data_IF_580659093439
#
_entry.id   IF_580659093439
#
_cell.length_a   1.000
_cell.length_b   1.000
_cell.length_c   1.000
_cell.angle_alpha   90.00
_cell.angle_beta   90.00
_cell.angle_gamma   90.00
#
_symmetry.space_group_name_H-M   'P 1'
#
loop_
_entity.id
_entity.type
_entity.pdbx_description
1 polymer ?
#
# COMPACT_ATOMS: atom_id res chain seq x y z
N UNK A 1 7.77 -34.51 -15.60
CA UNK A 1 6.81 -34.89 -14.86
C UNK A 1 6.60 -33.56 -14.18
N UNK A 2 5.06 -33.84 -14.59
CA UNK A 2 4.56 -31.97 -14.55
C UNK A 2 3.92 -32.37 -12.49
N UNK A 3 4.30 -31.60 -11.89
CA UNK A 3 3.17 -31.21 -10.45
C UNK A 3 2.21 -30.98 -10.70
N UNK A 4 0.99 -31.87 -10.63
CA UNK A 4 -0.20 -31.20 -10.26
C UNK A 4 -0.66 -29.98 -8.88
N UNK A 5 -1.04 -29.14 -9.61
CA UNK A 5 -1.07 -28.10 -8.44
C UNK A 5 -2.42 -28.58 -7.65
N UNK A 6 -2.02 -28.49 -6.19
CA UNK A 6 -3.14 -28.85 -4.94
C UNK A 6 -4.05 -27.58 -5.46
N UNK A 7 -5.52 -28.33 -5.38
CA UNK A 7 -6.85 -26.33 -5.38
C UNK A 7 -6.53 -26.29 -3.69
N UNK A 8 -6.64 -24.60 -4.19
CA UNK A 8 -6.50 -24.24 -2.63
C UNK A 8 -7.68 -24.82 -1.80
N UNK A 9 -7.69 -24.80 -0.54
CA UNK A 9 -8.65 -25.31 0.61
C UNK A 9 -9.87 -24.09 0.28
N UNK A 10 -11.07 -24.46 0.80
CA UNK A 10 -11.92 -23.71 0.99
C UNK A 10 -12.15 -22.54 1.88
N UNK A 11 -11.06 -22.89 3.01
CA UNK A 11 -10.65 -22.23 4.51
C UNK A 11 -9.82 -21.07 3.78
N UNK A 12 -8.89 -21.25 3.11
CA UNK A 12 -7.85 -20.32 2.35
C UNK A 12 -8.58 -18.96 1.92
N UNK A 13 -9.54 -19.37 0.78
CA UNK A 13 -10.29 -18.32 0.20
C UNK A 13 -10.98 -17.84 0.81
N UNK A 14 -12.08 -18.57 1.61
CA UNK A 14 -12.86 -17.57 2.83
C UNK A 14 -12.07 -16.65 3.78
N UNK A 15 -10.99 -16.90 4.05
CA UNK A 15 -10.08 -16.03 4.93
C UNK A 15 -9.89 -14.79 4.19
N UNK A 16 -9.24 -14.77 2.95
CA UNK A 16 -8.74 -14.13 1.90
C UNK A 16 -9.96 -13.21 2.03
N UNK A 17 -11.27 -13.72 1.52
CA UNK A 17 -12.51 -12.91 1.22
C UNK A 17 -12.75 -11.61 2.44
N UNK A 18 -12.53 -12.79 3.56
CA UNK A 18 -13.26 -11.99 5.26
C UNK A 18 -12.33 -11.22 4.90
N UNK A 19 -10.69 -11.10 4.93
CA UNK A 19 -9.51 -9.99 5.54
C UNK A 19 -9.73 -8.97 4.09
N UNK A 20 -10.32 -9.18 2.83
CA UNK A 20 -10.49 -8.26 2.06
C UNK A 20 -11.51 -7.30 2.62
N UNK A 21 -12.69 -7.49 2.85
CA UNK A 21 -14.04 -6.87 3.30
C UNK A 21 -13.86 -6.11 4.14
N UNK A 22 -12.93 -6.73 5.18
CA UNK A 22 -12.32 -6.05 6.56
C UNK A 22 -11.24 -4.88 6.49
N UNK A 23 -10.77 -5.44 5.42
CA UNK A 23 -9.52 -4.24 4.90
C UNK A 23 -10.47 -3.00 4.12
N UNK A 24 -10.98 -3.48 3.21
CA UNK A 24 -11.43 -2.41 2.36
C UNK A 24 -12.56 -1.72 2.98
N UNK A 25 -13.78 -2.08 4.43
CA UNK A 25 -14.31 -1.54 4.70
C UNK A 25 -13.50 -0.46 6.25
N UNK A 26 -12.25 -0.76 6.43
CA UNK A 26 -11.57 0.16 7.23
C UNK A 26 -11.09 1.35 6.42
N UNK A 27 -10.81 1.24 5.45
CA UNK A 27 -9.90 2.56 4.85
C UNK A 27 -10.92 2.97 3.75
N UNK A 28 -12.20 3.00 3.64
CA UNK A 28 -13.04 3.34 3.58
C UNK A 28 -12.99 4.66 2.98
N UNK A 29 -13.53 5.35 4.51
CA UNK A 29 -12.86 6.56 4.56
C UNK A 29 -11.77 6.92 5.19
N UNK A 30 -10.94 7.32 4.37
CA UNK A 30 -9.48 8.10 4.35
C UNK A 30 -9.37 9.22 5.70
N UNK A 31 -10.41 9.67 6.20
CA UNK A 31 -9.90 11.14 6.80
C UNK A 31 -10.71 10.50 8.47
N UNK A 32 -11.27 9.53 8.28
CA UNK A 32 -11.59 8.77 9.68
C UNK A 32 -10.36 8.11 10.35
N UNK A 33 -10.42 8.33 11.57
CA UNK A 33 -8.77 7.91 12.25
C UNK A 33 -9.22 6.34 12.55
N UNK A 34 -8.21 5.83 12.09
CA UNK A 34 -8.17 4.15 12.16
C UNK A 34 -8.72 3.82 13.61
N UNK A 35 -9.90 2.65 13.89
CA UNK A 35 -9.90 2.26 14.85
C UNK A 35 -9.07 1.23 14.90
N UNK A 36 -8.70 0.67 13.87
CA UNK A 36 -7.62 -0.42 14.14
C UNK A 36 -6.41 0.07 13.51
N UNK A 37 -4.81 -0.80 14.54
CA UNK A 37 -3.47 -0.34 14.21
C UNK A 37 -3.33 -1.06 12.98
N UNK A 38 -1.92 -0.29 12.81
CA UNK A 38 -1.10 -0.46 11.24
C UNK A 38 -0.91 -1.93 11.20
N UNK A 39 -0.60 -2.66 12.46
CA UNK A 39 -0.37 -3.86 12.56
C UNK A 39 -1.75 -4.92 11.72
N UNK A 40 -2.76 -4.56 12.64
CA UNK A 40 -4.08 -5.61 12.07
C UNK A 40 -4.32 -4.80 10.79
N UNK A 41 -4.35 -3.85 10.04
CA UNK A 41 -4.49 -3.60 8.66
C UNK A 41 -3.53 -3.80 7.86
N UNK A 42 -2.41 -3.74 8.14
CA UNK A 42 -0.77 -4.88 7.68
C UNK A 42 -1.22 -6.24 7.45
N UNK A 43 -1.24 -6.99 8.31
CA UNK A 43 -2.15 -8.16 8.20
C UNK A 43 -3.22 -8.57 7.70
N UNK A 44 -4.36 -8.01 7.61
CA UNK A 44 -5.27 -8.21 6.40
C UNK A 44 -5.01 -7.72 5.44
N UNK A 45 -4.25 -6.80 4.84
CA UNK A 45 -3.91 -6.79 3.62
C UNK A 45 -3.34 -7.44 3.10
N UNK A 46 -2.20 -8.12 3.94
CA UNK A 46 -1.51 -9.22 3.38
C UNK A 46 -2.44 -11.18 3.22
N UNK A 47 -2.99 -11.14 4.01
CA UNK A 47 -3.81 -12.01 4.30
C UNK A 47 -5.15 -12.34 2.92
N UNK A 48 -5.55 -10.86 2.25
CA UNK A 48 -6.29 -10.37 1.36
C UNK A 48 -4.99 -11.05 0.49
N UNK A 49 -3.97 -10.71 0.29
CA UNK A 49 -2.97 -10.46 -1.18
C UNK A 49 -2.30 -11.99 -1.03
N UNK A 50 -2.31 -12.93 0.00
CA UNK A 50 -1.71 -13.78 -0.14
C UNK A 50 -1.93 -15.38 -1.06
N UNK A 51 -0.85 -15.50 -1.78
CA UNK A 51 -1.16 -17.00 -2.55
C UNK A 51 -0.98 -18.02 -1.78
N UNK A 52 -1.71 -18.82 -1.33
CA UNK A 52 -1.84 -20.00 -0.49
C UNK A 52 -0.71 -21.10 -0.78
N UNK A 53 -0.49 -20.96 -2.15
CA UNK A 53 0.61 -22.24 -2.70
C UNK A 53 1.89 -21.59 -2.43
N UNK A 54 1.99 -20.13 -2.32
CA UNK A 54 3.63 -19.71 -2.37
C UNK A 54 4.76 -20.01 -0.85
N UNK A 55 5.62 -20.76 -1.27
CA UNK A 55 6.38 -19.90 0.43
C UNK A 55 6.36 -18.68 0.44
N UNK A 56 7.15 -17.54 1.50
CA UNK A 56 6.80 -16.74 2.21
C UNK A 56 8.12 -15.98 1.16
N UNK A 57 9.27 -16.69 0.75
CA UNK A 57 10.87 -15.73 -0.01
C UNK A 57 10.16 -15.53 -1.49
N UNK A 58 9.43 -15.96 -2.06
CA UNK A 58 9.08 -16.04 -3.44
C UNK A 58 8.59 -14.33 -3.95
N UNK A 59 9.11 -13.79 -4.90
CA UNK A 59 8.74 -12.42 -5.16
C UNK A 59 7.07 -12.23 -5.23
N UNK A 60 6.16 -11.62 -4.55
CA UNK A 60 4.80 -11.50 -4.18
C UNK A 60 4.39 -10.99 -5.88
N UNK A 61 4.00 -12.18 -6.46
CA UNK A 61 2.87 -11.76 -7.53
C UNK A 61 1.54 -12.05 -6.72
N UNK A 62 0.73 -10.66 -7.57
CA UNK A 62 -0.53 -10.56 -6.28
C UNK A 62 -1.46 -11.84 -7.01
N UNK A 63 -2.54 -12.20 -5.93
CA UNK A 63 -3.90 -13.34 -6.65
C UNK A 63 -4.57 -12.90 -7.74
N UNK A 64 -5.17 -13.51 -9.13
CA UNK A 64 -5.33 -13.09 -9.67
C UNK A 64 -7.04 -12.51 -9.58
N UNK A 65 -7.72 -12.77 -8.55
CA UNK A 65 -8.99 -12.26 -7.89
C UNK A 65 -8.79 -10.62 -7.86
N UNK A 66 -7.83 -9.96 -6.81
CA UNK A 66 -7.29 -9.27 -6.65
C UNK A 66 -6.64 -8.28 -7.58
N UNK A 67 -6.06 -9.04 -8.37
CA UNK A 67 -6.05 -7.80 -9.64
C UNK A 67 -7.35 -7.52 -10.62
N UNK A 68 -8.27 -8.27 -10.89
CA UNK A 68 -9.34 -7.81 -11.30
C UNK A 68 -10.58 -6.87 -10.14
N UNK A 69 -9.99 -6.86 -9.35
CA UNK A 69 -10.83 -6.42 -7.81
C UNK A 69 -10.21 -4.72 -7.94
N UNK A 70 -11.29 -3.69 -8.89
CA UNK A 70 -11.10 -2.60 -8.93
C UNK A 70 -11.71 -1.83 -7.62
N UNK A 71 -12.71 -2.05 -7.23
CA UNK A 71 -12.92 -1.72 -6.17
C UNK A 71 -11.21 -1.30 -5.20
N UNK A 72 -10.69 -2.58 -4.92
CA UNK A 72 -9.99 -2.44 -3.88
C UNK A 72 -8.41 -1.83 -4.51
N UNK A 73 -8.41 -1.46 -5.54
CA UNK A 73 -7.15 -0.84 -5.96
C UNK A 73 -7.68 1.12 -5.89
N UNK A 74 -8.96 0.73 -6.31
CA UNK A 74 -9.41 2.50 -6.25
C UNK A 74 -9.07 2.82 -4.60
N UNK A 75 -9.76 2.04 -3.45
CA UNK A 75 -9.78 2.31 -2.37
C UNK A 75 -8.46 2.73 -1.73
N UNK A 76 -7.51 1.51 -2.14
CA UNK A 76 -5.76 1.55 -1.38
C UNK A 76 -5.07 2.73 -1.95
N UNK A 77 -5.32 3.27 -2.89
CA UNK A 77 -4.81 4.39 -3.30
C UNK A 77 -5.87 5.46 -3.24
N UNK A 78 -6.68 5.27 -3.25
CA UNK A 78 -7.50 6.88 -3.09
C UNK A 78 -7.29 7.17 -1.73
N UNK A 79 -7.17 6.07 -0.70
CA UNK A 79 -6.37 6.01 1.12
C UNK A 79 -5.42 6.48 0.70
N UNK A 80 -4.40 6.26 0.15
CA UNK A 80 -2.78 6.87 0.50
C UNK A 80 -2.77 7.91 -0.09
N UNK A 81 -3.67 8.13 -1.31
CA UNK A 81 -3.27 10.00 -1.89
C UNK A 81 -4.54 10.82 -1.71
N UNK A 82 -5.34 10.58 -0.29
CA UNK A 82 -6.06 11.60 -0.20
C UNK A 82 -5.68 12.63 0.27
N UNK A 83 -5.67 13.81 -0.11
CA UNK A 83 -5.18 14.99 0.53
C UNK A 83 -5.51 15.06 2.28
N UNK A 84 -4.02 14.99 3.01
CA UNK A 84 -4.42 15.20 4.09
C UNK A 84 -2.87 16.38 4.17
N UNK A 85 -3.39 17.12 6.32
CA UNK A 85 -2.70 18.39 6.27
C UNK A 85 -1.44 17.88 7.46
N UNK A 86 0.07 18.11 7.33
CA UNK A 86 0.93 17.23 8.36
C UNK A 86 0.43 16.79 9.69
N UNK A 87 -0.24 17.44 9.77
CA UNK A 87 -0.89 16.82 11.64
C UNK A 87 -1.85 15.96 11.10
N UNK A 88 -2.82 15.81 10.20
CA UNK A 88 -3.49 14.12 10.09
C UNK A 88 -2.68 12.83 9.55
N UNK A 89 -1.70 13.08 8.98
CA UNK A 89 -0.44 12.33 8.75
C UNK A 89 0.20 11.67 10.25
N UNK A 90 0.43 12.95 10.63
CA UNK A 90 1.41 12.11 11.87
C UNK A 90 0.15 11.56 13.23
N UNK A 91 -1.22 11.91 12.88
CA UNK A 91 -2.26 11.43 13.70
C UNK A 91 -2.45 10.13 13.29
N UNK A 92 -2.83 10.36 12.11
CA UNK A 92 -2.62 8.70 11.43
C UNK A 92 -1.70 7.69 11.39
N UNK A 93 -0.23 8.28 11.53
CA UNK A 93 0.86 7.27 12.20
C UNK A 93 0.69 7.20 13.46
N UNK A 94 0.59 7.98 13.99
CA UNK A 94 0.44 7.82 15.58
C UNK A 94 -0.92 6.39 16.14
N UNK A 95 -2.10 7.01 15.25
CA UNK A 95 -3.06 5.63 15.31
C UNK A 95 -2.48 4.31 14.96
N UNK A 96 -1.83 4.03 13.92
CA UNK A 96 -1.17 3.10 13.60
C UNK A 96 -0.60 2.47 14.75
N UNK A 97 0.61 3.10 15.11
CA UNK A 97 1.76 2.63 16.61
C UNK A 97 0.90 1.91 17.22
N UNK A 98 -0.63 2.54 17.55
CA UNK A 98 -1.44 2.35 18.85
C UNK A 98 -2.50 1.77 18.40
N UNK A 99 -2.38 0.32 19.43
CA UNK A 99 -3.66 -0.77 19.25
C UNK A 99 -4.80 -0.59 20.26
N UNK A 100 -5.50 -0.36 19.92
CA UNK A 100 -6.88 -0.31 20.46
C UNK A 100 -7.91 -1.56 19.74
N UNK A 101 -6.97 -2.39 18.57
CA UNK A 101 -8.32 -3.54 18.59
C UNK A 101 -8.52 -4.56 19.42
N UNK A 102 -9.75 -4.90 19.21
CA UNK A 102 -10.55 -5.87 20.36
C UNK A 102 -9.92 -7.37 19.72
N UNK A 103 -8.97 -7.50 20.15
CA UNK A 103 -8.28 -9.15 20.14
C UNK A 103 -8.96 -10.25 20.26
N UNK A 104 -9.76 -10.23 21.54
CA UNK A 104 -10.86 -11.29 21.69
C UNK A 104 -11.91 -11.77 20.51
N UNK A 105 -11.60 -10.73 19.50
CA UNK A 105 -12.48 -10.84 17.97
C UNK A 105 -10.97 -12.04 17.65
N UNK A 106 -11.41 -13.34 16.68
CA UNK A 106 -10.45 -14.51 16.15
C UNK A 106 -9.88 -14.06 15.30
N UNK A 107 -11.05 -13.02 14.15
CA UNK A 107 -10.48 -12.63 12.62
C UNK A 107 -9.57 -11.40 12.80
N UNK A 108 -10.07 -10.91 13.85
CA UNK A 108 -8.70 -9.57 14.71
C UNK A 108 -8.03 -10.24 14.94
N UNK A 109 -7.26 -10.98 15.99
CA UNK A 109 -6.14 -11.51 16.61
C UNK A 109 -5.55 -12.29 15.56
N UNK A 110 -6.37 -13.07 14.33
CA UNK A 110 -5.18 -13.45 13.03
C UNK A 110 -4.71 -12.50 12.47
N UNK A 111 -5.60 -11.32 11.62
CA UNK A 111 -5.10 -10.36 11.46
C UNK A 111 -3.20 -9.65 12.17
N UNK A 112 -3.45 -9.51 13.30
CA UNK A 112 -2.45 -9.14 14.30
C UNK A 112 -1.49 -10.21 14.11
N UNK A 113 -1.40 -11.39 13.90
CA UNK A 113 -0.78 -12.17 14.04
C UNK A 113 0.00 -12.39 12.58
N UNK A 114 -0.34 -12.66 11.67
CA UNK A 114 0.09 -11.77 10.42
C UNK A 114 0.82 -10.83 10.11
N UNK A 115 0.40 -9.91 10.61
CA UNK A 115 0.96 -8.56 10.58
C UNK A 115 2.17 -8.38 11.39
N UNK A 116 2.15 -9.10 12.66
CA UNK A 116 3.50 -9.27 13.26
C UNK A 116 4.64 -9.71 12.65
N UNK A 117 4.30 -11.46 11.90
CA UNK A 117 5.21 -12.15 11.99
C UNK A 117 5.75 -11.40 10.42
N UNK A 118 5.25 -10.37 9.62
CA UNK A 118 5.40 -9.61 8.41
C UNK A 118 6.01 -8.44 8.70
N UNK A 119 6.34 -7.61 9.92
CA UNK A 119 6.63 -6.63 10.60
C UNK A 119 7.81 -7.09 10.41
N UNK A 120 8.77 -7.77 11.17
CA UNK A 120 10.29 -8.58 11.31
C UNK A 120 10.88 -8.45 9.80
N UNK A 121 10.28 -8.82 8.28
CA UNK A 121 10.63 -8.73 7.25
C UNK A 121 10.59 -7.21 6.68
N UNK A 122 9.41 -6.70 7.30
CA UNK A 122 9.45 -5.20 6.71
C UNK A 122 10.69 -4.11 7.01
N UNK A 123 10.93 -4.35 8.38
CA UNK A 123 12.01 -3.37 9.13
C UNK A 123 13.38 -3.67 8.32
N UNK A 124 14.07 -4.85 7.80
CA UNK A 124 15.19 -4.88 7.01
C UNK A 124 15.29 -3.93 5.73
N UNK A 125 14.11 -3.21 5.30
CA UNK A 125 14.30 -2.91 3.92
C UNK A 125 14.95 -0.95 3.99
N UNK A 126 14.69 -0.73 5.35
CA UNK A 126 14.94 0.97 4.89
C UNK A 126 15.53 1.27 6.06
N UNK A 127 16.13 0.69 6.93
CA UNK A 127 17.10 0.80 8.31
C UNK A 127 16.79 1.82 8.65
N UNK A 128 15.84 3.40 8.75
CA UNK A 128 15.39 4.00 8.84
C UNK A 128 14.99 4.21 10.39
N UNK A 129 14.61 3.83 11.50
CA UNK A 129 15.03 3.30 12.69
C UNK A 129 16.22 3.47 13.20
N UNK A 130 17.23 2.72 12.62
CA UNK A 130 18.40 2.23 12.86
C UNK A 130 19.36 3.50 12.54
N UNK A 131 19.02 4.39 11.64
CA UNK A 131 20.01 5.59 10.63
C UNK A 131 19.54 6.66 11.62
N UNK A 132 17.96 6.77 11.92
CA UNK A 132 17.67 8.18 12.89
C UNK A 132 18.27 8.44 14.03
N UNK A 133 18.50 9.76 14.33
CA UNK A 133 18.99 9.91 15.53
C UNK A 133 18.28 9.39 17.08
N UNK A 134 18.41 9.29 18.00
CA UNK A 134 17.76 8.58 18.94
C UNK A 134 16.35 9.79 19.59
N UNK A 135 16.32 10.99 19.55
CA UNK A 135 15.06 11.58 19.40
C UNK A 135 14.28 11.37 18.56
N UNK A 136 14.46 10.80 17.51
CA UNK A 136 13.45 10.66 16.06
C UNK A 136 13.41 9.12 15.53
N UNK A 137 13.99 8.17 16.43
CA UNK A 137 13.60 6.88 16.05
C UNK A 137 12.14 6.45 16.18
N UNK A 138 11.63 7.07 17.00
CA UNK A 138 10.11 6.77 17.22
C UNK A 138 9.13 7.28 15.99
N UNK A 139 9.50 8.46 15.19
CA UNK A 139 8.66 8.50 14.43
C UNK A 139 8.90 7.60 13.12
N UNK A 140 9.99 7.11 13.04
CA UNK A 140 10.41 5.87 12.03
C UNK A 140 9.87 4.23 11.94
N UNK A 141 9.48 4.14 13.73
CA UNK A 141 8.98 3.02 14.08
C UNK A 141 8.54 1.99 13.05
N UNK A 142 8.96 0.55 13.24
CA UNK A 142 7.84 -0.09 12.14
C UNK A 142 6.65 -0.07 12.09
N UNK A 143 6.26 -0.40 13.29
CA UNK A 143 4.49 -0.06 14.10
C UNK A 143 3.90 0.77 13.47
N UNK A 144 4.35 2.07 13.27
CA UNK A 144 3.94 3.34 12.38
C UNK A 144 3.83 3.64 11.09
N UNK A 145 4.74 2.47 10.31
CA UNK A 145 5.40 2.70 9.02
C UNK A 145 4.94 1.36 8.20
N UNK A 146 5.21 0.54 8.55
CA UNK A 146 4.67 -1.04 7.75
C UNK A 146 3.52 -0.76 6.67
N UNK A 147 2.42 -0.28 7.44
CA UNK A 147 1.22 -0.55 7.18
C UNK A 147 1.09 0.29 5.66
N UNK A 148 1.71 1.52 5.44
CA UNK A 148 1.77 2.44 4.52
C UNK A 148 2.57 1.52 3.28
N UNK A 149 3.95 1.74 3.95
CA UNK A 149 4.86 0.92 3.02
C UNK A 149 4.29 -0.52 2.05
N UNK A 150 3.48 -1.03 3.22
CA UNK A 150 2.97 -2.47 2.37
C UNK A 150 1.82 -1.94 1.45
N UNK A 151 1.04 -0.77 1.70
CA UNK A 151 0.27 -0.35 0.92
C UNK A 151 1.12 0.48 -0.58
N UNK A 152 1.77 0.94 0.00
CA UNK A 152 2.82 1.67 -1.88
C UNK A 152 3.03 0.22 -2.14
N UNK A 153 3.86 -1.14 -1.77
CA UNK A 153 4.28 -1.92 -2.18
C UNK A 153 3.60 -2.92 -2.99
N UNK A 154 2.16 -2.66 -2.65
CA UNK A 154 1.22 -3.94 -3.07
C UNK A 154 0.44 -3.02 -4.52
N UNK A 155 0.23 -1.45 -4.33
CA UNK A 155 0.36 -0.34 -5.22
C UNK A 155 1.09 -0.84 -6.61
N UNK A 156 2.59 -0.82 -6.24
CA UNK A 156 4.00 -0.81 -7.67
C UNK A 156 3.65 -2.01 -8.10
N UNK A 157 3.25 -3.30 -7.20
CA UNK A 157 3.19 -4.90 -7.50
C UNK A 157 1.67 -4.96 -8.63
N UNK A 158 0.79 -3.82 -8.68
CA UNK A 158 -0.43 -3.93 -9.52
C UNK A 158 0.25 -3.41 -10.27
N UNK A 159 0.64 -2.33 -10.45
CA UNK A 159 0.78 -1.49 -11.50
C UNK A 159 2.22 -2.25 -12.22
N UNK A 160 3.11 -3.16 -11.73
CA UNK A 160 3.95 -3.71 -12.60
C UNK A 160 3.50 -5.20 -13.39
N UNK A 161 2.45 -5.80 -12.81
CA UNK A 161 1.79 -6.74 -13.21
C UNK A 161 0.76 -6.13 -14.39
N UNK A 162 -0.42 -5.59 -13.81
CA UNK A 162 -1.24 -4.91 -15.35
C UNK A 162 -0.81 -4.45 -15.98
N UNK A 163 0.15 -3.43 -15.93
CA UNK A 163 0.39 -2.69 -17.17
C UNK A 163 -0.74 -2.08 -18.01
N UNK A 164 -0.22 -0.63 -18.46
CA UNK A 164 -1.33 -0.17 -18.74
C UNK A 164 -0.88 -0.75 -20.22
N UNK A 165 -1.70 -1.21 -20.96
CA UNK A 165 -2.43 -1.54 -22.49
C UNK A 165 -3.12 -0.76 -23.19
N UNK A 166 -2.49 -0.74 -24.05
CA UNK A 166 -2.95 0.64 -25.12
C UNK A 166 -4.82 0.63 -25.57
N UNK A 167 -5.16 1.16 -25.54
CA UNK A 167 -6.57 1.17 -25.40
C UNK A 167 -7.29 0.80 -26.91
N UNK A 168 -6.53 0.91 -27.68
CA UNK A 168 -6.42 0.57 -29.04
C UNK A 168 -7.32 -1.29 -29.37
N UNK A 169 -7.61 -1.75 -28.49
CA UNK A 169 -8.10 -2.98 -28.48
C UNK A 169 -9.02 -3.54 -27.85
N UNK A 170 -9.88 -2.50 -27.15
CA UNK A 170 -11.13 -2.17 -26.30
C UNK A 170 -10.88 -2.46 -24.64
N UNK A 171 -12.00 -2.33 -23.88
CA UNK A 171 -12.62 -2.61 -22.17
C UNK A 171 -11.50 -3.28 -22.01
N UNK A 172 -10.03 -2.41 -20.99
CA UNK A 172 -9.61 -3.96 -20.14
C UNK A 172 -9.92 -3.75 -18.75
N UNK A 173 -10.41 -5.44 -18.54
CA UNK A 173 -11.07 -5.38 -16.99
C UNK A 173 -9.13 -5.49 -15.87
N UNK A 174 -8.77 -4.49 -16.68
CA UNK A 174 -7.43 -4.37 -15.71
C UNK A 174 -7.27 -3.33 -15.66
N UNK A 175 -6.74 -3.31 -13.85
CA UNK A 175 -6.67 -1.76 -13.11
C UNK A 175 -5.04 -0.96 -13.75
N UNK A 176 -4.72 0.22 -13.62
CA UNK A 176 -5.52 0.92 -14.24
C UNK A 176 -5.89 1.05 -15.41
N UNK A 177 -7.44 1.29 -15.73
CA UNK A 177 -8.50 1.52 -16.87
C UNK A 177 -7.58 2.08 -17.57
N UNK A 178 -7.92 3.13 -17.21
CA UNK A 178 -7.17 5.03 -17.85
C UNK A 178 -6.46 5.74 -16.60
N UNK A 179 -5.32 6.49 -16.90
CA UNK A 179 -4.30 7.16 -16.66
C UNK A 179 -4.86 8.30 -15.15
N UNK A 180 -6.64 8.27 -15.58
CA UNK A 180 -7.28 9.16 -15.08
C UNK A 180 -7.52 8.30 -12.82
N UNK A 181 -7.56 7.28 -13.59
CA UNK A 181 -7.42 6.15 -11.89
C UNK A 181 -6.40 6.60 -11.09
N UNK A 182 -5.31 6.52 -11.34
CA UNK A 182 -4.63 7.01 -11.29
C UNK A 182 -4.00 8.32 -9.97
N UNK A 183 -4.91 9.06 -10.09
CA UNK A 183 -5.13 10.41 -9.99
C UNK A 183 -6.50 11.01 -9.31
N UNK A 184 -7.17 10.23 -8.33
CA UNK A 184 -8.15 10.26 -7.87
C UNK A 184 -8.65 11.63 -7.57
N UNK A 185 -7.85 12.58 -7.04
CA UNK A 185 -7.71 14.24 -6.55
C UNK A 185 -7.06 15.26 -7.53
N UNK A 186 -6.90 14.49 -8.83
CA UNK A 186 -6.29 15.20 -9.85
C UNK A 186 -4.33 15.15 -9.43
N UNK A 187 -3.74 15.34 -10.80
CA UNK A 187 -2.00 15.29 -10.81
C UNK A 187 -1.19 16.11 -9.60
N UNK A 188 -2.18 17.10 -8.95
CA UNK A 188 -1.45 18.48 -8.03
C UNK A 188 -1.07 17.52 -6.68
N UNK A 189 -2.30 17.13 -6.61
CA UNK A 189 -2.82 16.60 -5.13
C UNK A 189 -1.74 14.84 -5.10
N UNK A 190 -1.68 14.19 -6.07
CA UNK A 190 -0.98 12.94 -6.48
C UNK A 190 0.22 13.76 -5.85
N UNK A 191 1.25 14.43 -6.78
CA UNK A 191 2.25 15.12 -6.21
C UNK A 191 2.78 15.35 -4.79
N UNK A 192 1.97 16.74 -4.42
CA UNK A 192 1.78 16.91 -3.04
C UNK A 192 1.72 15.81 -2.05
N UNK A 193 1.27 14.88 -2.21
CA UNK A 193 0.70 13.69 -1.26
C UNK A 193 2.28 12.49 -0.93
N UNK A 194 2.92 12.41 -2.45
CA UNK A 194 3.86 11.48 -2.88
C UNK A 194 4.82 12.59 -1.96
N UNK A 195 4.90 13.83 -1.96
CA UNK A 195 6.05 14.33 -1.26
C UNK A 195 5.94 13.91 0.29
N UNK A 196 4.30 14.68 0.41
CA UNK A 196 4.21 14.36 2.05
C UNK A 196 4.88 12.82 2.81
N UNK A 197 4.24 11.74 1.61
CA UNK A 197 4.93 10.89 2.58
C UNK A 197 6.42 10.27 2.41
N UNK A 198 6.64 11.10 1.16
CA UNK A 198 7.95 10.69 1.31
C UNK A 198 9.14 11.26 2.86
N UNK A 199 8.55 12.52 3.14
CA UNK A 199 8.90 13.27 4.34
C UNK A 199 8.51 12.55 5.64
N UNK A 200 7.45 11.86 5.79
CA UNK A 200 6.90 10.93 6.76
C UNK A 200 7.40 9.95 6.87
N UNK A 201 8.06 9.26 5.55
CA UNK A 201 8.33 7.88 5.77
C UNK A 201 8.79 7.87 4.45
N UNK A 202 10.21 7.93 4.70
CA UNK A 202 11.21 8.10 3.43
C UNK A 202 11.61 6.93 2.49
N UNK A 203 10.69 5.45 2.67
CA UNK A 203 11.00 4.40 2.21
C UNK A 203 10.91 4.75 0.51
N UNK A 204 11.86 4.13 -0.31
CA UNK A 204 12.47 3.89 -1.53
C UNK A 204 10.87 3.68 -2.26
N UNK A 205 10.37 2.87 -1.73
CA UNK A 205 8.62 2.56 -2.64
C UNK A 205 7.80 3.64 -2.77
N UNK A 206 8.05 4.67 -2.14
CA UNK A 206 6.95 5.87 -2.61
C UNK A 206 7.51 6.48 -4.11
N UNK A 207 8.89 6.70 -3.88
CA UNK A 207 9.48 6.96 -4.97
C UNK A 207 9.08 6.00 -6.56
N UNK A 208 9.57 4.72 -6.31
CA UNK A 208 9.30 3.10 -7.25
C UNK A 208 7.70 3.74 -7.68
N UNK A 209 6.72 3.56 -6.67
CA UNK A 209 5.46 3.91 -7.50
C UNK A 209 5.19 5.31 -7.96
N UNK A 210 5.50 6.47 -7.85
CA UNK A 210 5.68 7.49 -8.08
C UNK A 210 6.11 7.43 -9.29
N UNK A 211 7.61 7.06 -9.79
CA UNK A 211 8.05 6.73 -11.56
C UNK A 211 6.85 6.05 -11.97
N UNK A 212 6.64 4.83 -11.42
CA UNK A 212 5.53 3.97 -11.98
C UNK A 212 4.43 5.04 -12.43
N UNK A 213 3.72 5.42 -11.89
CA UNK A 213 2.46 6.05 -12.38
C UNK A 213 3.08 7.21 -12.93
N UNK A 214 4.08 7.59 -13.27
CA UNK A 214 4.51 8.76 -14.01
C UNK A 214 4.18 8.17 -15.47
N UNK A 215 5.37 7.36 -15.50
CA UNK A 215 5.32 6.08 -16.96
C UNK A 215 3.91 5.95 -17.76
N UNK A 216 2.95 5.54 -16.98
CA UNK A 216 1.73 5.36 -17.11
C UNK A 216 0.86 7.39 -17.35
N UNK A 217 1.04 7.66 -16.70
CA UNK A 217 0.51 9.59 -16.99
C UNK A 217 0.92 10.20 -17.11
N UNK A 218 2.13 10.24 -18.03
CA UNK A 218 2.92 11.14 -18.28
C UNK A 218 2.85 12.51 -18.30
N UNK A 219 1.69 12.75 -19.36
CA UNK A 219 1.42 14.24 -20.11
C UNK A 219 0.81 15.16 -19.64
N UNK A 220 -0.23 13.84 -18.16
CA UNK A 220 -1.05 14.56 -17.11
C UNK A 220 0.08 15.26 -15.79
N UNK A 221 1.02 14.59 -15.42
CA UNK A 221 1.90 14.71 -14.56
C UNK A 221 2.82 15.62 -15.06
N UNK A 222 3.33 15.53 -15.66
CA UNK A 222 4.76 16.36 -15.87
C UNK A 222 4.65 17.82 -15.38
N UNK A 223 3.58 18.55 -15.62
CA UNK A 223 3.04 19.79 -15.27
C UNK A 223 3.12 19.94 -13.51
N UNK A 224 2.78 19.45 -12.99
CA UNK A 224 2.44 19.03 -11.59
C UNK A 224 3.87 18.68 -10.88
N UNK A 225 4.39 17.64 -11.79
CA UNK A 225 5.97 17.52 -11.06
C UNK A 225 7.28 18.73 -11.26
N UNK A 226 6.77 19.60 -12.08
CA UNK A 226 7.76 21.12 -12.15
C UNK A 226 7.10 22.00 -11.30
N UNK A 227 5.99 22.07 -11.02
CA UNK A 227 5.05 22.93 -10.26
C UNK A 227 6.05 22.89 -8.87
N UNK A 228 5.56 21.52 -8.05
CA UNK A 228 6.16 21.02 -6.95
C UNK A 228 7.38 20.71 -6.77
N UNK A 229 8.50 20.60 -8.20
CA UNK A 229 9.76 20.65 -7.68
C UNK A 229 10.39 19.39 -7.40
N UNK A 230 9.61 18.63 -7.87
CA UNK A 230 10.00 16.94 -7.14
C UNK A 230 11.39 16.56 -7.37
N UNK A 231 11.75 16.51 -8.76
CA UNK A 231 12.79 15.97 -9.30
C UNK A 231 13.95 16.70 -8.09
N UNK A 232 14.22 18.03 -7.33
CA UNK A 232 15.08 18.71 -6.34
C UNK A 232 15.02 17.98 -4.92
N UNK A 233 13.37 17.27 -4.62
CA UNK A 233 13.48 16.54 -3.08
C UNK A 233 14.23 15.41 -3.58
N UNK A 234 14.56 14.53 -4.40
CA UNK A 234 15.34 13.27 -4.24
C UNK A 234 16.04 13.50 -4.44
N UNK A 235 16.68 14.83 -5.75
CA UNK A 235 18.69 14.39 -5.39
C UNK A 235 19.04 14.69 -4.02
N UNK A 236 18.62 16.18 -3.28
CA UNK A 236 19.01 16.16 -1.57
C UNK A 236 18.85 15.25 -0.59
N UNK A 237 18.34 14.07 -1.04
CA UNK A 237 18.30 12.87 0.09
C UNK A 237 18.71 11.77 -0.12
N UNK A 238 19.34 11.72 -1.75
CA UNK A 238 20.20 10.34 -2.05
C UNK A 238 21.42 10.67 -1.84
#
# INVERSE_FOLDING_TARGET
MTRKKAKPSTDTEEIAERSMEFFMSTIRDPQKVAVHCGRCLYGALLLSTADPERPIDTPEKLPTSIRKDLEFWNLLLSFLVTPRTDKEVERLLTSFSRCYCHLMDPNIGKYHRAGQLAEAGSMNRTWMEYYAPPSEKSKYSTARCAFVIKGFTVLYSGLKEGGIKSVAKGVTHTWPATPADLMPFGADELVKTMLQWYRFVPDPMVVQLTTRILRTARYTLIPSLYKYRLAHTFVDHA
#
